data_IF_841654220673
#
_entry.id   IF_841654220673
#
_cell.length_a   1.000
_cell.length_b   1.000
_cell.length_c   1.000
_cell.angle_alpha   90.00
_cell.angle_beta   90.00
_cell.angle_gamma   90.00
#
_symmetry.space_group_name_H-M   'P 1'
#
loop_
_entity.id
_entity.type
_entity.pdbx_description
1 polymer ?
#
# COMPACT_ATOMS: atom_id res chain seq x y z
N UNK A 1 15.69 -17.57 6.84
CA UNK A 1 16.62 -16.36 7.14
C UNK A 1 15.64 -15.28 6.68
N UNK A 2 15.02 -14.41 7.89
CA UNK A 2 14.55 -12.96 6.96
C UNK A 2 15.58 -12.09 6.39
N UNK A 3 15.24 -11.33 5.21
CA UNK A 3 15.86 -10.47 5.08
C UNK A 3 15.07 -9.35 5.72
N UNK A 4 16.19 -8.55 6.48
CA UNK A 4 15.41 -7.34 7.36
C UNK A 4 15.32 -5.96 5.68
N UNK A 5 14.54 -5.80 5.82
CA UNK A 5 13.79 -4.99 4.74
C UNK A 5 13.66 -5.12 3.44
N UNK A 6 13.75 -6.67 3.05
CA UNK A 6 13.70 -6.89 1.80
C UNK A 6 12.77 -7.83 1.32
N UNK A 7 12.30 -8.49 0.43
CA UNK A 7 11.87 -9.79 -0.59
C UNK A 7 12.77 -10.91 -0.44
N UNK A 8 12.35 -11.73 0.69
CA UNK A 8 12.62 -13.22 0.16
C UNK A 8 13.06 -13.97 -1.03
N UNK A 9 13.96 -14.36 -1.18
CA UNK A 9 14.57 -14.99 -2.92
C UNK A 9 13.34 -15.43 -3.55
N UNK A 10 12.54 -16.62 -2.34
CA UNK A 10 11.45 -17.00 -3.46
C UNK A 10 10.57 -16.28 -4.09
N UNK A 11 10.46 -15.06 -3.44
CA UNK A 11 8.75 -13.96 -3.60
C UNK A 11 9.84 -13.89 -4.99
N UNK A 12 10.98 -13.29 -4.48
CA UNK A 12 11.94 -12.35 -6.20
C UNK A 12 12.06 -13.30 -7.27
N UNK A 13 12.09 -14.50 -7.16
CA UNK A 13 11.81 -15.93 -8.12
C UNK A 13 10.62 -15.81 -8.65
N UNK A 14 9.57 -15.73 -7.89
CA UNK A 14 7.97 -15.75 -8.02
C UNK A 14 7.75 -14.65 -8.94
N UNK A 15 8.26 -13.51 -8.57
CA UNK A 15 7.91 -12.28 -9.52
C UNK A 15 9.02 -12.66 -10.80
N UNK A 16 9.83 -12.45 -10.57
CA UNK A 16 10.22 -12.41 -11.86
C UNK A 16 10.14 -13.86 -13.35
N UNK A 17 9.34 -15.06 -12.82
CA UNK A 17 8.57 -15.37 -13.42
C UNK A 17 7.25 -15.02 -13.75
N UNK A 18 6.46 -14.11 -13.25
CA UNK A 18 5.30 -13.80 -13.78
C UNK A 18 5.31 -13.13 -14.56
N UNK A 19 4.77 -12.91 -16.30
CA UNK A 19 4.38 -11.98 -17.23
C UNK A 19 4.03 -10.30 -16.39
N UNK A 20 4.77 -9.48 -17.19
CA UNK A 20 4.53 -7.81 -16.48
C UNK A 20 3.19 -7.53 -16.44
N UNK A 21 2.45 -8.13 -17.66
CA UNK A 21 0.87 -7.78 -17.02
C UNK A 21 0.28 -8.68 -15.56
N UNK A 22 0.77 -9.37 -15.40
CA UNK A 22 0.11 -9.82 -14.39
C UNK A 22 0.97 -9.57 -13.42
N UNK A 23 2.18 -9.05 -12.92
CA UNK A 23 2.88 -8.32 -11.86
C UNK A 23 2.36 -6.46 -12.06
N UNK A 24 1.97 -6.43 -13.12
CA UNK A 24 1.04 -4.74 -13.01
C UNK A 24 -0.53 -5.03 -12.07
N UNK A 25 -1.00 -6.39 -12.82
CA UNK A 25 -2.39 -5.94 -11.85
C UNK A 25 -2.56 -6.45 -10.13
N UNK A 26 -0.79 -7.38 -10.22
CA UNK A 26 -0.78 -7.30 -8.41
C UNK A 26 -0.39 -6.11 -7.55
N UNK A 27 0.93 -5.15 -8.72
CA UNK A 27 0.93 -4.01 -7.78
C UNK A 27 -0.20 -3.27 -7.89
N UNK A 28 -1.37 -2.76 -8.84
CA UNK A 28 -2.47 -2.04 -8.81
C UNK A 28 -2.92 -3.09 -7.33
N UNK A 29 -3.13 -3.90 -7.46
CA UNK A 29 -4.41 -4.26 -5.94
C UNK A 29 -3.86 -4.34 -4.88
N UNK A 30 -2.54 -4.33 -5.32
CA UNK A 30 -1.34 -3.93 -3.77
C UNK A 30 -1.46 -2.25 -3.28
N UNK A 31 -1.60 -1.33 -4.37
CA UNK A 31 -1.69 -0.09 -4.33
C UNK A 31 -3.64 0.33 -3.48
N UNK A 32 -4.19 -0.43 -4.14
CA UNK A 32 -5.42 -0.13 -3.50
C UNK A 32 -5.87 -0.63 -2.29
N UNK A 33 -4.68 -1.69 -1.71
CA UNK A 33 -5.10 -2.29 -0.54
C UNK A 33 -4.56 -1.75 0.67
N UNK A 34 -3.25 -1.35 0.08
CA UNK A 34 -2.60 -0.15 0.74
C UNK A 34 -3.16 1.37 0.95
N UNK A 35 -4.18 1.65 0.45
CA UNK A 35 -4.74 2.98 0.33
C UNK A 35 -5.85 2.55 1.07
N UNK A 36 -7.02 1.56 1.19
CA UNK A 36 -7.91 1.20 2.32
C UNK A 36 -7.63 1.14 3.46
N UNK A 37 -6.25 0.58 3.46
CA UNK A 37 -5.41 0.43 4.86
C UNK A 37 -5.32 1.49 5.39
N UNK A 38 -4.20 2.25 4.90
CA UNK A 38 -4.06 4.10 5.32
C UNK A 38 -5.13 4.90 5.66
N UNK A 39 -6.56 4.03 5.35
CA UNK A 39 -7.52 5.31 5.31
C UNK A 39 -8.21 4.57 6.73
N UNK A 40 -8.53 3.65 6.85
CA UNK A 40 -8.72 2.70 8.45
C UNK A 40 -7.98 3.57 9.50
N UNK A 41 -6.70 3.19 9.13
CA UNK A 41 -5.88 3.86 10.00
C UNK A 41 -6.25 5.44 10.52
N UNK A 42 -6.09 6.06 9.66
CA UNK A 42 -6.71 7.60 9.72
C UNK A 42 -8.00 7.78 10.51
N UNK A 43 -8.96 7.34 10.00
CA UNK A 43 -10.66 6.97 10.59
C UNK A 43 -10.45 6.69 12.07
N UNK A 44 -9.34 5.56 12.41
CA UNK A 44 -9.03 5.16 13.81
C UNK A 44 -8.40 5.49 14.86
N UNK A 45 -7.52 7.14 14.12
CA UNK A 45 -6.66 8.06 14.86
C UNK A 45 -7.50 9.70 15.19
N UNK A 46 -8.29 9.32 13.74
CA UNK A 46 -9.06 10.70 13.89
C UNK A 46 -10.35 10.39 14.16
N UNK A 47 -11.39 10.20 15.21
CA UNK A 47 -13.02 9.51 14.82
C UNK A 47 -13.81 10.88 14.58
N UNK A 48 -13.18 11.73 14.90
CA UNK A 48 -14.10 13.06 14.56
C UNK A 48 -13.81 13.84 13.13
N UNK A 49 -13.22 13.48 12.25
CA UNK A 49 -12.75 13.56 11.29
C UNK A 49 -13.93 12.94 10.13
N UNK A 50 -14.82 14.22 8.93
CA UNK A 50 -15.15 13.64 7.93
C UNK A 50 -14.56 13.03 7.35
N UNK A 51 -15.07 11.65 6.13
CA UNK A 51 -14.61 10.82 5.06
C UNK A 51 -14.07 11.89 4.12
N UNK A 52 -14.62 13.76 4.03
CA UNK A 52 -13.47 14.22 3.02
C UNK A 52 -12.09 14.55 3.55
N UNK A 53 -12.27 15.03 4.65
CA UNK A 53 -11.18 15.39 5.91
C UNK A 53 -10.20 13.73 5.70
N UNK A 54 -10.24 12.71 5.84
CA UNK A 54 -9.80 11.52 5.58
C UNK A 54 -9.24 11.15 4.37
N UNK A 55 -10.09 11.40 3.44
CA UNK A 55 -9.95 11.38 1.97
C UNK A 55 -8.73 12.47 1.73
N UNK A 56 -8.68 13.24 2.36
CA UNK A 56 -7.81 14.69 1.74
C UNK A 56 -6.75 14.41 2.18
N UNK A 57 -6.37 13.52 3.65
CA UNK A 57 -5.13 13.24 4.36
C UNK A 57 -4.72 12.17 3.78
N UNK A 58 -5.22 11.50 3.61
CA UNK A 58 -4.89 9.91 2.76
C UNK A 58 -4.23 10.41 1.44
N UNK A 59 -4.87 11.47 0.17
CA UNK A 59 -4.14 12.08 -0.64
C UNK A 59 -2.60 12.61 -0.35
N UNK A 60 -3.03 13.29 0.62
CA UNK A 60 -1.52 14.31 1.49
C UNK A 60 -0.62 12.94 1.61
N UNK A 61 -0.66 12.19 2.08
CA UNK A 61 0.08 10.83 2.66
C UNK A 61 0.91 9.90 1.66
N UNK A 62 0.15 9.72 0.76
CA UNK A 62 0.30 9.08 -0.63
C UNK A 62 1.44 9.88 -1.71
N UNK A 63 1.64 11.39 -1.66
CA UNK A 63 1.53 11.88 -2.16
C UNK A 63 3.25 12.95 -1.33
N UNK A 64 3.38 12.74 -0.47
CA UNK A 64 4.43 13.14 0.36
C UNK A 64 4.82 12.24 0.81
N UNK A 65 4.33 10.94 0.70
CA UNK A 65 5.15 9.58 1.32
C UNK A 65 5.19 9.81 2.92
N UNK A 66 4.73 10.56 3.81
CA UNK A 66 4.73 10.75 4.98
C UNK A 66 3.66 9.31 5.48
N UNK A 67 4.39 8.53 6.27
CA UNK A 67 3.87 7.56 6.97
C UNK A 67 3.88 7.76 8.40
#
# INVERSE_FOLDING_TARGET
MFVEGGLHPEQVKALRKMSLERRAQIALGFIQSMGRLKAAALRSQHPDWSEQQVMEALRRSILHGRS
#
